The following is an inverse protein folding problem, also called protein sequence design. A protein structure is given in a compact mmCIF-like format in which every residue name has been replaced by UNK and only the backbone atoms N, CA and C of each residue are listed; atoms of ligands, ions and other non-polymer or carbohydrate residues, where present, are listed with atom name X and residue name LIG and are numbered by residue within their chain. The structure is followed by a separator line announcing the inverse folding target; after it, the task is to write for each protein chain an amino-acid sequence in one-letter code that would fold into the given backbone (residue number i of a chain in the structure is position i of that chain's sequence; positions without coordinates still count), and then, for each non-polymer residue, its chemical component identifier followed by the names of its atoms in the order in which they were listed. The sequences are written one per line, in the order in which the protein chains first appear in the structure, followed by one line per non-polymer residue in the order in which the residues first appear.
data_IF_432750314080
#
_entry.id   IF_432750314080
#
_cell.length_a   1.000
_cell.length_b   1.000
_cell.length_c   1.000
_cell.angle_alpha   90.00
_cell.angle_beta   90.00
_cell.angle_gamma   90.00
#
_symmetry.space_group_name_H-M   'P 1'
#
loop_
_entity.id
_entity.type
_entity.pdbx_description
1 polymer ?
#
# COMPACT_ATOMS: atom_id res chain seq x y z
N UNK A 1 -21.74 -5.75 5.02
CA UNK A 1 -21.16 -5.83 4.91
C UNK A 1 -21.44 -5.37 3.73
N UNK A 2 -21.32 -6.42 3.60
CA UNK A 2 -21.59 -6.19 2.68
C UNK A 2 -21.16 -6.24 1.91
N UNK A 3 -20.74 -6.57 1.34
CA UNK A 3 -20.22 -6.90 0.62
C UNK A 3 -20.80 -7.16 -0.07
N UNK A 4 -20.17 -7.06 -0.90
CA UNK A 4 -20.50 -6.73 -1.75
C UNK A 4 -19.75 -7.22 -3.04
N UNK A 5 -19.87 -7.57 -3.58
CA UNK A 5 -19.33 -7.99 -5.37
C UNK A 5 -17.94 -7.58 -5.31
N UNK A 6 -17.18 -7.25 -5.13
CA UNK A 6 -16.15 -6.42 -5.85
C UNK A 6 -14.94 -7.55 -6.07
N UNK A 7 -15.37 -8.49 -6.42
CA UNK A 7 -13.77 -9.50 -7.00
C UNK A 7 -12.92 -9.03 -8.07
N UNK A 8 -13.88 -8.00 -9.17
CA UNK A 8 -12.70 -7.30 -10.03
C UNK A 8 -11.99 -6.15 -9.16
N UNK A 9 -12.42 -5.74 -8.08
CA UNK A 9 -11.68 -5.06 -7.49
C UNK A 9 -10.60 -5.19 -6.50
N UNK A 10 -10.87 -6.65 -6.25
CA UNK A 10 -10.18 -7.69 -5.36
C UNK A 10 -8.90 -8.12 -6.31
N UNK A 11 -9.04 -8.00 -7.66
CA UNK A 11 -7.64 -8.45 -8.09
C UNK A 11 -6.87 -7.26 -8.35
N UNK A 12 -7.23 -6.24 -9.08
CA UNK A 12 -6.58 -4.49 -8.70
C UNK A 12 -6.06 -4.50 -7.14
N UNK A 13 -6.65 -4.90 -6.36
CA UNK A 13 -6.39 -4.44 -4.74
C UNK A 13 -5.03 -5.11 -5.08
N UNK A 14 -5.04 -6.33 -4.96
CA UNK A 14 -3.99 -7.22 -4.73
C UNK A 14 -2.67 -7.23 -5.88
N UNK A 15 -2.72 -6.81 -6.72
CA UNK A 15 -1.55 -5.91 -7.59
C UNK A 15 -1.41 -4.79 -7.17
N UNK A 16 -2.08 -3.64 -6.57
CA UNK A 16 -2.01 -2.40 -6.03
C UNK A 16 -1.16 -2.67 -4.55
N UNK A 17 -1.50 -3.88 -3.87
CA UNK A 17 -0.74 -4.15 -2.27
C UNK A 17 0.60 -4.78 -3.23
N UNK A 18 0.75 -5.46 -4.47
CA UNK A 18 2.14 -5.86 -4.23
C UNK A 18 2.94 -4.94 -4.78
N UNK A 19 2.47 -3.97 -5.82
CA UNK A 19 3.20 -2.86 -5.93
C UNK A 19 3.96 -1.93 -4.58
N UNK A 20 3.11 -1.80 -3.71
CA UNK A 20 3.39 -0.92 -2.32
C UNK A 20 4.54 -1.28 -1.87
N UNK A 21 4.27 -3.21 -1.65
CA UNK A 21 5.60 -4.11 -0.96
C UNK A 21 6.57 -3.49 -2.08
N UNK A 22 6.32 -4.00 -3.23
CA UNK A 22 7.67 -4.10 -3.88
C UNK A 22 8.59 -2.93 -3.70
N UNK A 23 7.66 -2.02 -4.02
CA UNK A 23 8.57 -0.47 -3.71
C UNK A 23 8.89 -0.76 -1.90
N UNK A 24 8.39 -1.13 -1.29
CA UNK A 24 9.19 -1.25 -0.04
C UNK A 24 10.31 -1.65 0.47
N UNK A 25 10.69 -3.02 -0.44
CA UNK A 25 11.49 -3.89 -0.23
C UNK A 25 12.42 -3.63 -0.93
N UNK A 26 12.27 -2.84 -2.41
CA UNK A 26 13.84 -2.04 -2.68
C UNK A 26 14.17 -1.03 -1.96
N UNK A 27 13.87 -0.81 -0.64
CA UNK A 27 14.27 0.30 -0.10
C UNK A 27 15.42 -0.13 0.81
N UNK A 28 16.48 0.34 1.09
CA UNK A 28 17.56 0.04 2.37
C UNK A 28 17.04 -0.13 3.16
N UNK A 29 17.80 -0.78 4.17
CA UNK A 29 16.78 -1.62 5.48
C UNK A 29 16.92 -0.51 6.37
N UNK A 30 15.16 0.11 6.92
CA UNK A 30 15.31 0.97 7.68
C UNK A 30 15.09 2.30 7.13
N UNK A 31 14.61 2.05 5.53
CA UNK A 31 14.32 3.30 5.24
C UNK A 31 12.82 3.58 5.11
N UNK A 32 12.60 4.42 4.71
CA UNK A 32 11.07 5.25 4.48
C UNK A 32 10.73 5.35 3.07
N UNK A 33 9.90 5.15 2.81
CA UNK A 33 9.37 5.92 1.22
C UNK A 33 8.22 6.88 1.59
N UNK A 34 9.15 8.10 0.99
CA UNK A 34 8.17 9.15 1.11
C UNK A 34 6.59 8.81 0.20
N UNK A 35 5.41 9.76 0.88
CA UNK A 35 4.23 9.61 0.78
C UNK A 35 3.78 10.08 -0.72
N UNK A 36 4.82 10.77 -0.98
CA UNK A 36 4.73 11.63 -2.39
C UNK A 36 5.55 10.38 -3.58
N UNK A 37 6.22 9.84 -2.92
CA UNK A 37 6.59 8.57 -3.80
C UNK A 37 5.78 7.47 -4.29
N UNK A 38 5.13 7.25 -3.01
CA UNK A 38 4.06 5.73 -2.87
C UNK A 38 3.06 6.69 -3.84
N UNK A 39 2.61 7.80 -3.73
CA UNK A 39 1.16 7.94 -4.94
C UNK A 39 1.57 8.17 -6.11
N UNK A 40 2.74 7.75 -6.39
CA UNK A 40 3.38 7.65 -7.50
C UNK A 40 2.40 6.25 -7.94
N UNK A 41 3.50 5.36 -7.32
CA UNK A 41 2.85 3.87 -7.70
C UNK A 41 1.69 3.53 -8.70
N UNK A 42 0.60 3.96 -8.11
CA UNK A 42 -0.72 3.73 -8.68
C UNK A 42 -1.16 5.32 -9.07
N UNK A 43 -2.36 4.87 -10.28
CA UNK A 43 -3.23 6.39 -10.99
C UNK A 43 -4.35 6.96 -10.23
N UNK A 44 -5.00 5.61 -9.38
CA UNK A 44 -6.05 5.82 -8.75
C UNK A 44 -5.61 6.15 -7.48
N UNK A 45 -5.93 7.36 -6.94
CA UNK A 45 -5.16 7.57 -5.54
C UNK A 45 -6.36 7.04 -4.27
N UNK A 46 -7.46 7.07 -4.14
CA UNK A 46 -8.39 6.50 -3.73
C UNK A 46 -8.19 5.14 -3.37
N UNK A 47 -8.06 4.05 -4.38
CA UNK A 47 -7.87 2.78 -4.44
C UNK A 47 -6.37 2.44 -3.79
N UNK A 48 -5.60 3.65 -4.01
CA UNK A 48 -4.13 3.42 -3.58
C UNK A 48 -4.09 3.76 -1.66
N UNK A 49 -4.76 4.64 -1.51
CA UNK A 49 -4.63 4.69 -0.06
C UNK A 49 -5.69 3.65 0.69
N UNK A 50 -6.19 3.26 0.10
CA UNK A 50 -7.42 1.97 0.68
C UNK A 50 -6.42 0.56 0.67
N UNK A 51 -5.88 0.28 -0.06
CA UNK A 51 -4.88 -0.17 -0.20
C UNK A 51 -3.60 -0.82 0.99
N UNK A 52 -3.14 0.63 1.29
CA UNK A 52 -2.11 1.31 2.39
C UNK A 52 -2.91 1.41 3.19
N UNK A 53 -3.90 1.08 3.86
CA UNK A 53 -4.64 1.18 4.74
C UNK A 53 -4.90 -0.11 5.25
N UNK A 54 -5.03 -0.66 3.97
CA UNK A 54 -4.95 -2.23 4.15
C UNK A 54 -3.93 -2.60 4.88
N UNK A 55 -3.21 -2.68 4.12
CA UNK A 55 -1.18 -3.41 4.30
C UNK A 55 -1.68 -2.99 6.05
N UNK A 56 -1.40 -2.01 5.88
CA UNK A 56 -1.30 -1.35 7.82
C UNK A 56 -2.10 -2.57 8.52
N UNK A 57 -3.30 -2.18 8.67
CA UNK A 57 -4.19 -3.01 9.03
C UNK A 57 -3.63 -4.09 9.05
N UNK A 58 -3.36 -5.27 8.07
CA UNK A 58 -2.80 -6.47 7.93
C UNK A 58 -1.37 -6.45 9.12
N UNK A 59 -0.52 -5.29 9.21
CA UNK A 59 0.92 -5.62 10.03
C UNK A 59 1.76 -5.63 8.93
N UNK A 60 1.42 -5.46 7.47
CA UNK A 60 2.22 -6.04 6.53
C UNK A 60 3.33 -4.30 6.07
N UNK A 61 2.71 -3.67 6.74
CA UNK A 61 3.21 -2.08 6.55
C UNK A 61 3.10 -1.36 7.76
N UNK A 62 4.09 -0.09 7.78
CA UNK A 62 3.79 1.11 8.81
C UNK A 62 3.51 2.45 8.36
N UNK A 63 2.74 2.92 8.42
CA UNK A 63 2.36 4.42 7.90
C UNK A 63 2.76 4.83 8.88
N UNK A 64 3.86 6.13 8.12
CA UNK A 64 4.41 7.26 9.26
C UNK A 64 4.48 8.16 8.42
N UNK A 65 4.35 9.65 9.76
CA UNK A 65 4.01 11.08 9.32
C UNK A 65 5.06 11.22 8.07
N UNK A 66 4.06 11.10 6.40
CA UNK A 66 4.76 11.32 5.61
C UNK A 66 5.70 10.32 4.83
N UNK A 67 5.04 9.41 5.08
CA UNK A 67 5.89 7.80 4.84
C UNK A 67 5.41 6.51 5.12
N UNK A 68 5.79 5.67 4.45
CA UNK A 68 5.62 3.74 4.72
C UNK A 68 6.66 3.79 4.83
N UNK A 69 6.54 2.36 5.32
CA UNK A 69 7.69 1.08 5.70
C UNK A 69 7.32 0.16 5.74
N UNK A 70 8.19 -0.68 5.81
CA UNK A 70 8.54 -1.81 6.13
C UNK A 70 7.98 -2.37 7.83
N UNK A 71 7.35 -3.35 8.12
CA UNK A 71 7.68 -3.42 10.13
C UNK A 71 9.28 -3.85 10.20
N UNK A 72 9.76 -3.53 11.01
CA UNK A 72 11.22 -4.00 11.34
C UNK A 72 10.94 -4.87 12.56
#
# INVERSE_FOLDING_TARGET
RRTRPRQRFQVTDRQVRGLVLAALRELPAGATLPREDADKLWKDQIQLAACIASLDDDGLIEILDGGLRLPS
#
